data_IF_495402913518
#
_entry.id   IF_495402913518
#
_cell.length_a   1.000
_cell.length_b   1.000
_cell.length_c   1.000
_cell.angle_alpha   90.00
_cell.angle_beta   90.00
_cell.angle_gamma   90.00
#
_symmetry.space_group_name_H-M   'P 1'
#
loop_
_entity.id
_entity.type
_entity.pdbx_description
1 polymer ?
#
# COMPACT_ATOMS: atom_id res chain seq x y z
N UNK A 1 15.19 -23.11 12.88
CA UNK A 1 14.02 -24.55 12.69
C UNK A 1 12.73 -23.79 12.09
N UNK A 2 12.11 -22.61 12.79
CA UNK A 2 11.23 -21.99 12.18
C UNK A 2 10.46 -21.89 10.62
N UNK A 3 12.09 -21.05 9.91
CA UNK A 3 12.18 -20.46 8.69
C UNK A 3 12.03 -21.70 7.59
N UNK A 4 12.88 -23.01 8.12
CA UNK A 4 12.32 -24.17 7.01
C UNK A 4 10.64 -24.76 7.18
N UNK A 5 10.20 -24.59 8.39
CA UNK A 5 8.99 -25.38 8.49
C UNK A 5 8.14 -24.19 7.59
N UNK A 6 8.03 -23.34 7.61
CA UNK A 6 7.37 -22.33 6.95
C UNK A 6 7.58 -22.58 5.14
N UNK A 7 8.73 -22.51 4.57
CA UNK A 7 9.17 -22.84 3.30
C UNK A 7 8.21 -24.63 2.81
N UNK A 8 8.32 -24.99 3.86
CA UNK A 8 7.94 -26.80 3.79
C UNK A 8 6.43 -26.87 3.92
N UNK A 9 6.08 -25.98 4.86
CA UNK A 9 4.36 -25.81 4.72
C UNK A 9 3.93 -25.09 3.26
N UNK A 10 4.64 -23.90 2.93
CA UNK A 10 4.04 -23.14 1.70
C UNK A 10 4.20 -24.41 0.51
N UNK A 11 5.81 -25.31 0.41
CA UNK A 11 5.61 -26.44 -0.60
C UNK A 11 4.63 -27.34 -0.38
N UNK A 12 3.89 -27.72 0.65
CA UNK A 12 3.11 -29.32 1.16
C UNK A 12 1.95 -28.65 0.45
N UNK A 13 1.42 -27.42 0.88
CA UNK A 13 0.25 -26.72 0.31
C UNK A 13 0.18 -27.23 -1.41
N UNK A 14 0.82 -27.49 -2.62
CA UNK A 14 0.88 -27.38 -3.36
C UNK A 14 0.13 -28.42 -3.82
N UNK A 15 0.69 -29.02 -3.52
CA UNK A 15 0.42 -31.15 -4.41
C UNK A 15 -1.50 -31.45 -4.33
N UNK A 16 -1.81 -30.78 -3.21
CA UNK A 16 -3.71 -30.85 -3.31
C UNK A 16 -4.59 -31.18 -4.24
N UNK A 17 -4.39 -30.26 -5.35
CA UNK A 17 -5.25 -29.59 -6.38
C UNK A 17 -5.42 -30.02 -7.48
N UNK A 18 -6.21 -31.38 -7.91
CA UNK A 18 -6.09 -31.24 -9.13
C UNK A 18 -7.60 -31.19 -10.03
N UNK A 19 -8.33 -30.33 -9.13
CA UNK A 19 -9.72 -29.77 -9.74
C UNK A 19 -9.89 -28.34 -9.86
N UNK A 20 -9.90 -27.88 -10.79
CA UNK A 20 -9.73 -26.49 -11.06
C UNK A 20 -9.26 -25.24 -10.00
N UNK A 21 -8.24 -24.78 -10.11
CA UNK A 21 -7.65 -23.72 -9.02
C UNK A 21 -8.66 -22.95 -8.46
N UNK A 22 -8.89 -22.57 -7.82
CA UNK A 22 -10.05 -21.81 -7.10
C UNK A 22 -9.13 -21.04 -5.75
N UNK A 23 -8.10 -20.99 -5.70
CA UNK A 23 -7.19 -20.35 -4.64
C UNK A 23 -6.46 -19.41 -5.61
N UNK A 24 -6.37 -18.19 -5.59
CA UNK A 24 -5.23 -17.21 -6.33
C UNK A 24 -4.55 -16.24 -4.96
N UNK A 25 -3.26 -16.50 -5.13
CA UNK A 25 -2.25 -15.17 -3.83
C UNK A 25 -1.71 -14.46 -4.76
N UNK A 26 -1.82 -13.28 -4.95
CA UNK A 26 -0.94 -12.30 -5.79
C UNK A 26 -0.40 -11.38 -4.83
N UNK A 27 1.28 -11.63 -4.08
CA UNK A 27 2.25 -10.72 -3.94
C UNK A 27 2.35 -9.61 -5.28
N UNK A 28 2.87 -9.06 -4.43
CA UNK A 28 3.67 -7.41 -5.71
C UNK A 28 4.35 -6.83 -4.66
N UNK A 29 5.05 -5.71 -5.30
CA UNK A 29 6.08 -5.00 -4.88
C UNK A 29 6.42 -3.74 -6.11
N UNK A 30 6.78 -2.73 -5.82
CA UNK A 30 6.74 -1.68 -6.99
C UNK A 30 7.10 0.06 -6.02
N UNK A 31 6.77 1.05 -7.06
CA UNK A 31 6.52 1.97 -5.86
C UNK A 31 5.50 2.81 -6.00
N UNK A 32 5.14 3.82 -5.11
CA UNK A 32 3.75 4.37 -4.95
C UNK A 32 4.24 5.64 -4.88
N UNK A 33 3.41 6.80 -5.02
CA UNK A 33 3.26 8.25 -5.09
C UNK A 33 2.05 9.09 -4.21
N UNK A 34 2.22 9.75 -3.25
CA UNK A 34 1.18 10.19 -2.75
C UNK A 34 0.63 11.31 -3.52
N UNK A 35 -0.76 11.32 -3.54
CA UNK A 35 -1.17 12.19 -4.61
C UNK A 35 -2.01 13.74 -3.73
N UNK A 36 -1.52 14.11 -2.35
CA UNK A 36 -1.80 14.78 -1.55
C UNK A 36 -1.40 16.07 -1.71
N UNK A 37 -1.78 17.57 -2.22
CA UNK A 37 -1.36 18.53 -2.65
C UNK A 37 -0.16 18.98 -1.37
N UNK A 38 0.80 19.76 -1.51
CA UNK A 38 1.94 20.34 -0.76
C UNK A 38 1.18 21.70 -0.23
N UNK A 39 1.66 22.24 0.65
CA UNK A 39 1.24 23.40 1.60
C UNK A 39 1.81 24.20 0.73
N UNK A 40 1.43 25.44 0.91
CA UNK A 40 1.88 26.82 -0.27
C UNK A 40 3.00 27.64 1.09
N UNK A 41 4.08 28.05 0.03
CA UNK A 41 4.45 29.05 1.06
C UNK A 41 6.04 28.32 1.28
N UNK A 42 6.54 27.20 1.00
CA UNK A 42 7.22 26.27 1.30
C UNK A 42 8.56 26.64 1.10
N UNK A 43 10.09 26.59 1.56
CA UNK A 43 11.27 27.42 0.68
C UNK A 43 11.57 25.78 0.11
N UNK A 44 12.41 25.85 -0.54
CA UNK A 44 12.98 25.12 -1.28
C UNK A 44 13.46 23.76 -0.39
N UNK A 45 14.00 23.60 0.52
CA UNK A 45 14.64 22.54 1.78
C UNK A 45 13.46 21.87 2.15
N UNK A 46 12.37 22.51 2.44
CA UNK A 46 11.01 21.92 2.38
C UNK A 46 10.05 21.32 1.61
N UNK A 47 9.89 22.11 0.28
CA UNK A 47 9.60 21.37 -0.48
C UNK A 47 10.61 19.54 -0.93
N UNK A 48 11.76 19.48 -1.15
CA UNK A 48 12.69 18.25 -1.03
C UNK A 48 12.44 17.32 0.17
N UNK A 49 12.09 17.87 1.28
CA UNK A 49 12.28 17.55 2.17
C UNK A 49 10.48 16.23 1.63
N UNK A 50 9.51 16.93 1.97
CA UNK A 50 8.44 16.87 1.31
C UNK A 50 8.31 15.87 -0.16
N UNK A 51 8.82 15.96 -0.48
CA UNK A 51 8.98 15.10 -2.37
C UNK A 51 9.43 13.71 -1.78
N UNK A 52 10.54 13.74 -0.36
CA UNK A 52 10.86 12.94 -0.07
C UNK A 52 10.03 11.72 0.49
N UNK A 53 9.12 12.21 0.89
CA UNK A 53 7.77 11.56 1.73
C UNK A 53 6.98 11.12 0.87
N UNK A 54 6.43 11.58 -0.16
CA UNK A 54 5.41 11.50 -1.47
C UNK A 54 5.93 10.63 -2.22
N UNK A 55 7.09 9.78 -2.49
CA UNK A 55 7.05 8.69 -2.93
C UNK A 55 7.87 7.79 -2.20
N UNK A 56 7.51 6.27 -2.76
CA UNK A 56 8.23 5.27 -1.90
C UNK A 56 7.81 3.93 -2.13
N UNK A 57 8.36 3.07 -1.53
CA UNK A 57 8.12 1.34 -1.85
C UNK A 57 6.85 0.98 -1.54
N UNK A 58 6.60 0.39 -2.28
CA UNK A 58 4.71 0.01 -2.33
C UNK A 58 5.11 -1.78 -2.27
N UNK A 59 4.64 -2.28 -1.00
CA UNK A 59 4.23 -4.19 -1.24
C UNK A 59 3.05 -4.38 -1.00
N UNK A 60 2.64 -5.45 -1.40
CA UNK A 60 1.02 -5.57 -1.37
C UNK A 60 0.91 -7.20 -1.46
N UNK A 61 -0.06 -7.66 -0.67
CA UNK A 61 -0.62 -9.05 -0.87
C UNK A 61 -1.95 -9.13 -0.98
N UNK A 62 -2.61 -10.06 -1.81
CA UNK A 62 -3.75 -10.68 -2.20
C UNK A 62 -3.96 -11.54 -2.11
N UNK A 63 -5.22 -12.15 -1.86
CA UNK A 63 -5.30 -13.39 -1.23
C UNK A 63 -7.27 -13.56 -2.24
N UNK A 64 -7.34 -14.45 -3.17
CA UNK A 64 -8.72 -14.44 -3.94
C UNK A 64 -9.27 -16.02 -3.84
N UNK A 65 -10.67 -15.94 -3.19
CA UNK A 65 -11.15 -17.52 -4.03
C UNK A 65 -12.08 -16.88 -5.15
N UNK A 66 -12.21 -18.05 -6.14
CA UNK A 66 -12.99 -17.78 -7.33
C UNK A 66 -14.21 -18.59 -7.26
N UNK A 67 -14.92 -17.41 -6.78
CA UNK A 67 -16.67 -18.17 -7.17
C UNK A 67 -17.15 -18.76 -8.05
N UNK A 68 -16.42 -17.63 -9.64
CA UNK A 68 -17.09 -18.20 -10.86
C UNK A 68 -15.33 -18.23 -11.75
N UNK A 69 -16.02 -18.37 -12.68
CA UNK A 69 -14.28 -18.12 -14.03
C UNK A 69 -13.82 -17.27 -13.72
N UNK A 70 -14.73 -15.93 -13.75
CA UNK A 70 -13.88 -14.64 -13.71
C UNK A 70 -14.30 -13.81 -12.35
N UNK A 71 -14.85 -14.37 -11.38
CA UNK A 71 -15.29 -13.31 -10.40
C UNK A 71 -14.77 -14.48 -9.20
N UNK A 72 -14.11 -13.15 -8.20
CA UNK A 72 -13.59 -13.78 -7.20
C UNK A 72 -13.68 -12.52 -5.79
N UNK A 73 -13.42 -13.17 -4.42
CA UNK A 73 -13.84 -12.56 -3.50
C UNK A 73 -12.59 -13.15 -2.55
N UNK A 74 -11.76 -12.05 -1.37
CA UNK A 74 -11.13 -12.38 -1.14
C UNK A 74 -10.50 -11.09 -0.16
N UNK A 75 -9.33 -11.12 0.51
CA UNK A 75 -8.45 -9.98 1.50
C UNK A 75 -7.64 -9.32 0.54
N UNK A 76 -7.30 -8.31 1.04
CA UNK A 76 -6.04 -7.41 0.11
C UNK A 76 -5.43 -6.85 1.48
N UNK A 77 -4.06 -6.86 1.48
CA UNK A 77 -3.17 -5.86 2.39
C UNK A 77 -1.88 -5.32 1.96
N UNK A 78 -1.88 -3.68 2.01
CA UNK A 78 -0.66 -3.22 1.07
C UNK A 78 -0.30 -2.38 2.12
N UNK A 79 0.96 -2.09 1.84
CA UNK A 79 1.89 -1.15 2.65
C UNK A 79 3.29 -0.42 1.82
N UNK A 80 2.87 1.20 2.23
CA UNK A 80 3.65 2.13 1.82
C UNK A 80 4.47 2.73 2.65
N UNK A 81 6.18 2.73 2.16
CA UNK A 81 6.89 3.08 3.24
C UNK A 81 7.43 4.33 2.79
N UNK A 82 7.90 5.37 2.83
CA UNK A 82 8.62 6.70 2.43
C UNK A 82 9.10 6.76 4.09
N UNK A 83 10.19 7.58 3.63
CA UNK A 83 11.35 8.50 4.49
C UNK A 83 11.93 9.60 3.69
N UNK A 84 12.12 10.74 4.75
CA UNK A 84 13.03 11.41 4.27
C UNK A 84 13.65 12.47 5.61
N UNK A 85 14.87 13.28 5.07
CA UNK A 85 15.27 13.59 6.04
C UNK A 85 15.75 15.07 5.19
N UNK A 86 15.90 16.41 6.25
CA UNK A 86 16.04 17.66 6.03
C UNK A 86 16.17 18.90 7.30
N UNK A 87 16.59 20.02 6.78
CA UNK A 87 16.49 20.91 7.81
C UNK A 87 15.09 21.92 7.96
N UNK A 88 14.48 21.73 8.87
CA UNK A 88 13.08 22.44 8.86
C UNK A 88 13.16 23.93 9.79
N UNK A 89 12.95 24.93 9.16
CA UNK A 89 13.41 26.51 9.27
C UNK A 89 11.92 26.60 10.22
N UNK A 90 11.94 27.07 11.80
CA UNK A 90 10.97 28.12 11.75
C UNK A 90 11.15 28.85 13.02
N UNK A 91 10.69 29.89 13.58
CA UNK A 91 10.39 31.15 14.27
C UNK A 91 10.36 30.77 15.50
N UNK A 92 10.87 30.99 16.61
CA UNK A 92 10.94 31.38 17.60
C UNK A 92 9.74 32.52 18.41
N UNK A 93 8.94 32.09 19.77
CA UNK A 93 8.41 33.19 20.35
C UNK A 93 9.13 34.81 20.39
N UNK A 94 10.06 34.42 19.72
CA UNK A 94 11.11 35.98 20.58
C UNK A 94 11.73 36.21 18.89
N UNK A 95 11.08 35.39 17.67
CA UNK A 95 11.36 35.65 16.10
C UNK A 95 12.87 35.60 15.79
N UNK A 96 13.14 34.67 16.09
CA UNK A 96 14.61 33.86 16.35
C UNK A 96 14.39 32.39 15.03
N UNK A 97 15.07 32.71 14.00
CA UNK A 97 14.87 31.85 13.52
C UNK A 97 15.97 30.56 13.89
N UNK A 98 15.14 29.17 14.29
CA UNK A 98 15.43 28.19 14.92
C UNK A 98 15.46 27.01 13.38
N UNK A 99 16.61 26.88 13.11
CA UNK A 99 16.78 25.50 12.37
C UNK A 99 17.17 24.17 12.92
N UNK A 100 16.31 23.26 12.64
CA UNK A 100 16.73 22.01 13.52
C UNK A 100 17.02 20.86 12.09
N UNK A 101 17.89 19.51 11.78
CA UNK A 101 17.99 18.28 11.37
C UNK A 101 16.81 17.36 11.76
N UNK A 102 15.62 17.02 10.91
CA UNK A 102 15.13 16.47 11.01
C UNK A 102 15.17 15.20 10.14
N UNK A 103 14.31 13.65 10.72
CA UNK A 103 14.06 12.46 9.71
C UNK A 103 12.81 12.03 10.12
N UNK A 104 12.08 11.90 8.83
CA UNK A 104 10.55 11.38 9.29
C UNK A 104 10.96 10.35 8.42
N UNK A 105 9.40 8.87 8.82
CA UNK A 105 9.23 8.19 8.38
C UNK A 105 8.16 7.76 8.36
N UNK A 106 7.33 7.77 7.36
CA UNK A 106 6.26 7.36 6.93
C UNK A 106 5.51 5.80 6.50
N UNK A 107 4.54 5.55 6.69
CA UNK A 107 4.04 4.48 6.64
C UNK A 107 2.57 3.80 6.43
N UNK A 108 2.33 4.16 5.56
CA UNK A 108 0.30 3.90 5.47
C UNK A 108 0.30 2.29 4.72
N UNK A 109 -0.51 1.72 5.49
CA UNK A 109 -0.89 0.26 5.05
C UNK A 109 -2.90 0.53 5.12
N UNK A 110 -3.28 -0.48 4.33
CA UNK A 110 -4.69 -0.53 4.06
C UNK A 110 -4.57 -2.47 3.80
N UNK A 111 -5.46 -2.65 4.62
CA UNK A 111 -6.45 -3.98 4.91
C UNK A 111 -7.78 -3.94 5.05
N UNK A 112 -8.32 -4.96 3.93
CA UNK A 112 -9.77 -5.21 4.06
C UNK A 112 -9.84 -6.06 2.88
N UNK A 113 -11.70 -6.99 2.95
CA UNK A 113 -12.14 -7.41 1.84
C UNK A 113 -11.87 -6.52 0.58
N UNK A 114 -12.00 -7.64 -0.51
CA UNK A 114 -11.62 -7.44 -1.69
C UNK A 114 -12.81 -8.34 -2.68
N UNK A 115 -12.69 -7.53 -3.95
CA UNK A 115 -13.81 -8.33 -5.23
C UNK A 115 -12.61 -7.91 -6.37
N UNK A 116 -12.77 -8.98 -6.96
CA UNK A 116 -11.78 -9.42 -8.08
C UNK A 116 -12.30 -9.86 -9.74
N UNK A 117 -12.42 -9.08 -10.82
CA UNK A 117 -12.95 -9.61 -11.94
C UNK A 117 -11.26 -9.95 -12.65
N UNK A 118 -11.19 -10.81 -12.90
CA UNK A 118 -10.23 -11.22 -13.95
C UNK A 118 -10.22 -12.75 -14.88
N UNK A 119 -10.12 -12.78 -15.91
CA UNK A 119 -9.97 -13.93 -16.86
C UNK A 119 -8.89 -15.05 -16.72
N UNK A 120 -8.12 -15.03 -15.23
CA UNK A 120 -7.53 -16.67 -14.97
C UNK A 120 -7.57 -17.95 -15.32
N UNK A 121 -8.92 -17.90 -15.64
CA UNK A 121 -9.44 -19.32 -15.66
C UNK A 121 -9.57 -19.75 -17.41
N UNK A 122 -9.70 -18.37 -18.14
CA UNK A 122 -9.32 -18.92 -19.75
C UNK A 122 -7.97 -19.80 -20.41
N UNK A 123 -8.22 -20.23 -21.27
CA UNK A 123 -6.63 -20.89 -22.34
C UNK A 123 -5.79 -19.71 -22.41
N UNK A 124 -6.12 -18.17 -22.60
CA UNK A 124 -5.20 -17.60 -22.84
C UNK A 124 -4.05 -17.01 -22.19
N UNK A 125 -2.69 -17.07 -22.60
CA UNK A 125 -1.48 -16.64 -21.97
C UNK A 125 -1.42 -14.87 -21.16
N UNK A 126 -2.28 -14.02 -21.92
CA UNK A 126 -2.32 -12.77 -21.52
C UNK A 126 -3.55 -12.89 -20.36
N UNK A 127 -2.99 -12.37 -19.51
CA UNK A 127 -3.95 -12.79 -17.97
C UNK A 127 -4.28 -10.85 -17.78
N UNK A 128 -5.56 -10.46 -17.31
CA UNK A 128 -5.96 -9.48 -17.25
C UNK A 128 -6.61 -9.16 -15.67
N UNK A 129 -6.46 -8.64 -15.07
CA UNK A 129 -7.51 -8.52 -13.35
C UNK A 129 -7.88 -7.35 -13.11
N UNK A 130 -9.11 -6.91 -12.73
CA UNK A 130 -9.19 -5.58 -12.04
C UNK A 130 -9.94 -6.05 -10.61
N UNK A 131 -9.33 -5.37 -9.42
CA UNK A 131 -9.67 -5.64 -8.49
C UNK A 131 -10.23 -4.20 -7.26
N UNK A 132 -11.16 -4.44 -6.57
CA UNK A 132 -11.92 -3.33 -5.86
C UNK A 132 -11.92 -3.78 -4.18
N UNK A 133 -11.07 -3.34 -3.47
CA UNK A 133 -11.47 -3.57 -2.07
C UNK A 133 -11.52 -2.36 -1.66
N UNK A 134 -12.53 -2.61 -0.15
CA UNK A 134 -12.93 -1.41 1.19
C UNK A 134 -12.45 -2.01 2.69
N UNK A 135 -11.63 -0.85 2.88
CA UNK A 135 -11.12 -1.41 4.10
C UNK A 135 -10.59 -0.31 5.50
N UNK A 136 -9.78 -1.08 6.22
CA UNK A 136 -9.08 0.42 7.01
C UNK A 136 -7.76 1.00 6.20
N UNK A 137 -7.70 2.17 6.42
CA UNK A 137 -6.48 2.80 5.80
C UNK A 137 -5.93 3.43 7.29
N UNK A 138 -5.00 2.86 7.63
CA UNK A 138 -3.91 3.71 8.80
C UNK A 138 -2.95 4.09 8.30
N UNK A 139 -2.55 5.07 8.82
CA UNK A 139 -1.01 6.01 9.13
C UNK A 139 -0.03 6.35 10.41
N UNK A 140 0.96 5.91 9.93
CA UNK A 140 2.34 6.03 11.13
C UNK A 140 2.93 6.88 10.88
N UNK A 141 2.98 7.91 11.51
CA UNK A 141 4.10 8.85 10.70
C UNK A 141 4.93 8.71 12.22
N UNK A 142 6.67 8.90 11.71
CA UNK A 142 7.59 8.95 12.96
C UNK A 142 8.60 10.15 12.84
N UNK A 143 8.28 11.17 13.57
CA UNK A 143 9.51 12.60 12.90
C UNK A 143 10.52 12.87 14.15
N UNK A 144 11.69 12.21 14.01
CA UNK A 144 12.42 12.30 15.38
C UNK A 144 11.89 11.55 17.10
N UNK A 145 11.21 11.89 17.65
CA UNK A 145 10.86 10.77 18.92
C UNK A 145 9.42 11.03 18.89
N UNK A 146 8.73 11.84 17.63
CA UNK A 146 7.08 12.16 18.10
C UNK A 146 6.65 11.08 17.19
N UNK A 147 5.76 10.38 17.41
CA UNK A 147 5.33 9.59 16.87
C UNK A 147 3.52 9.80 16.47
N UNK A 148 2.95 10.01 15.19
CA UNK A 148 1.55 10.03 15.00
C UNK A 148 0.98 8.87 14.60
N UNK A 149 -0.55 8.55 14.51
CA UNK A 149 -0.82 7.07 14.40
C UNK A 149 -2.34 7.91 14.05
N UNK A 150 -3.11 7.46 12.71
CA UNK A 150 -4.50 7.13 12.51
C UNK A 150 -4.73 6.15 11.87
N UNK A 151 -6.21 6.23 11.58
CA UNK A 151 -6.58 5.71 10.87
C UNK A 151 -8.31 5.74 10.29
N UNK A 152 -8.73 5.23 9.22
CA UNK A 152 -10.09 5.72 8.78
C UNK A 152 -10.31 4.32 7.76
N UNK A 153 -11.89 4.65 7.24
CA UNK A 153 -11.74 3.80 6.35
C UNK A 153 -11.63 4.18 4.92
N UNK A 154 -10.67 3.38 4.16
CA UNK A 154 -10.11 3.55 2.75
C UNK A 154 -10.87 2.53 1.72
N UNK A 155 -10.34 2.77 0.78
CA UNK A 155 -10.61 2.12 -0.88
C UNK A 155 -9.21 2.00 -1.29
N UNK A 156 -9.25 0.86 -1.91
CA UNK A 156 -8.26 0.53 -2.81
C UNK A 156 -8.67 -0.40 -4.45
N UNK A 157 -7.97 0.49 -5.44
CA UNK A 157 -8.38 -0.43 -6.62
C UNK A 157 -7.48 -0.51 -7.07
N UNK A 158 -6.88 -2.34 -7.88
CA UNK A 158 -5.96 -2.22 -9.03
C UNK A 158 -6.47 -2.92 -10.06
N UNK A 159 -5.53 -2.41 -11.37
CA UNK A 159 -5.56 -3.02 -12.25
C UNK A 159 -4.29 -3.72 -13.01
N UNK A 160 -4.31 -4.92 -13.29
CA UNK A 160 -3.06 -5.70 -13.37
C UNK A 160 -3.47 -6.33 -14.79
N UNK A 161 -2.12 -6.61 -15.70
CA UNK A 161 -1.87 -7.37 -16.81
C UNK A 161 -0.61 -8.42 -16.68
N UNK A 162 -0.88 -9.19 -16.97
CA UNK A 162 0.52 -11.04 -16.38
C UNK A 162 0.36 -11.93 -17.90
N UNK A 163 1.36 -12.21 -17.58
CA UNK A 163 1.65 -13.07 -18.71
C UNK A 163 1.63 -14.67 -17.95
N UNK A 164 1.21 -15.75 -18.47
CA UNK A 164 1.24 -16.84 -17.68
C UNK A 164 2.77 -17.46 -17.92
N UNK A 165 3.61 -17.85 -17.41
CA UNK A 165 3.91 -18.61 -17.48
C UNK A 165 4.12 -19.97 -17.33
N UNK A 166 3.32 -20.55 -16.69
CA UNK A 166 2.60 -21.61 -16.29
C UNK A 166 0.96 -21.83 -16.18
N UNK A 167 0.11 -22.19 -16.23
CA UNK A 167 -1.03 -22.53 -15.92
C UNK A 167 -1.24 -21.78 -14.58
N UNK A 168 -0.74 -21.77 -13.72
CA UNK A 168 -0.68 -21.58 -12.70
C UNK A 168 -0.07 -20.62 -11.74
N UNK A 169 0.96 -20.05 -12.37
CA UNK A 169 2.25 -18.99 -12.81
C UNK A 169 1.91 -17.48 -13.49
N UNK A 170 1.11 -16.45 -13.05
CA UNK A 170 1.72 -14.98 -13.94
C UNK A 170 2.04 -14.18 -13.21
N UNK A 171 3.22 -13.52 -14.26
CA UNK A 171 3.42 -12.38 -13.91
C UNK A 171 3.57 -11.31 -14.96
N UNK A 172 3.63 -9.98 -14.50
CA UNK A 172 3.36 -8.77 -14.87
C UNK A 172 3.57 -7.48 -14.18
N UNK A 173 2.90 -6.21 -14.71
CA UNK A 173 2.28 -4.98 -14.11
C UNK A 173 1.37 -5.07 -13.65
N UNK A 174 1.13 -3.92 -12.41
CA UNK A 174 0.09 -3.88 -11.65
C UNK A 174 0.27 -2.05 -11.44
N UNK A 175 -0.78 -1.71 -11.69
CA UNK A 175 -1.23 -0.13 -11.40
C UNK A 175 -2.32 -0.43 -10.00
N UNK A 176 -2.16 0.41 -9.05
CA UNK A 176 -2.77 0.40 -7.81
C UNK A 176 -3.27 1.99 -7.81
N UNK A 177 -4.33 2.27 -7.57
CA UNK A 177 -5.06 3.72 -6.73
C UNK A 177 -5.37 3.45 -5.43
N UNK A 178 -5.31 4.15 -4.22
CA UNK A 178 -5.77 3.90 -2.87
C UNK A 178 -6.20 5.40 -2.52
N UNK A 179 -7.24 4.94 -1.67
CA UNK A 179 -8.08 6.54 -1.43
C UNK A 179 -8.39 6.31 -0.01
N UNK A 180 -7.50 7.57 0.68
CA UNK A 180 -8.38 7.67 2.15
C UNK A 180 -7.73 9.21 2.64
N UNK A 181 -8.50 9.21 3.48
CA UNK A 181 -7.97 10.62 4.28
C UNK A 181 -8.17 10.64 6.08
N UNK A 182 -7.20 11.05 7.01
CA UNK A 182 -7.95 11.34 8.32
C UNK A 182 -8.53 12.56 8.41
N UNK A 183 -9.23 12.66 9.56
CA UNK A 183 -9.22 13.82 10.14
C UNK A 183 -9.35 14.39 11.47
N UNK A 184 -8.23 12.70 12.25
CA UNK A 184 -7.57 12.83 13.50
C UNK A 184 -6.47 12.09 13.47
N UNK A 185 -5.67 12.55 14.44
CA UNK A 185 -4.58 11.41 14.85
C UNK A 185 -4.16 11.81 16.27
N UNK A 186 -3.58 10.38 16.39
CA UNK A 186 -2.77 10.59 18.05
C UNK A 186 -1.34 11.23 17.93
N UNK A 187 -0.91 12.03 18.23
CA UNK A 187 1.00 12.64 18.64
C UNK A 187 1.19 11.87 20.18
N UNK A 188 1.80 10.90 20.19
CA UNK A 188 2.13 10.51 21.95
C UNK A 188 1.15 10.41 23.04
N UNK A 189 0.06 9.67 22.12
CA UNK A 189 -0.90 9.32 23.00
C UNK A 189 -1.99 10.75 22.79
N UNK A 190 -1.95 12.39 22.55
CA UNK A 190 -2.86 12.85 22.64
C UNK A 190 -2.91 12.95 21.40
N UNK A 191 -4.75 13.39 21.46
CA UNK A 191 -5.69 12.99 19.77
C UNK A 191 -5.57 14.81 19.57
N UNK A 192 -5.34 14.56 18.27
CA UNK A 192 -5.25 15.93 17.92
C UNK A 192 -5.97 15.90 16.55
N UNK A 193 -6.96 16.80 16.33
CA UNK A 193 -8.10 16.91 15.42
C UNK A 193 -7.92 17.94 14.67
N UNK A 194 -7.83 17.93 12.95
CA UNK A 194 -7.52 18.45 11.58
C UNK A 194 -8.64 19.50 11.31
N UNK A 195 -10.20 19.15 12.47
CA UNK A 195 -11.25 19.92 11.51
C UNK A 195 -11.48 19.54 10.06
N UNK A 196 -11.48 20.95 9.71
CA UNK A 196 -11.62 20.89 8.02
C UNK A 196 -10.19 20.31 6.87
N UNK A 197 -8.91 20.74 7.56
CA UNK A 197 -8.06 20.09 7.36
C UNK A 197 -7.36 18.87 7.41
N UNK A 198 -7.81 18.08 6.31
CA UNK A 198 -7.60 16.57 6.32
C UNK A 198 -6.53 15.92 5.91
N UNK A 199 -6.02 14.87 6.53
CA UNK A 199 -4.61 14.32 5.63
C UNK A 199 -4.88 13.50 4.79
N UNK A 200 -4.56 13.52 3.96
CA UNK A 200 -4.24 12.78 2.34
C UNK A 200 -3.93 11.67 2.68
N UNK A 201 -4.22 10.56 2.47
CA UNK A 201 -3.64 9.14 1.89
C UNK A 201 -3.37 8.41 0.45
N UNK A 202 -4.09 9.07 0.12
CA UNK A 202 -4.40 8.69 -1.51
C UNK A 202 -3.28 8.62 -2.29
N UNK A 203 -2.78 7.85 -3.07
CA UNK A 203 -1.93 7.31 -3.72
C UNK A 203 -1.82 6.59 -4.95
N UNK A 204 -0.79 6.48 -5.25
CA UNK A 204 -0.93 5.88 -6.67
C UNK A 204 0.26 4.52 -7.08
N UNK A 205 0.00 3.76 -7.28
CA UNK A 205 1.10 2.62 -7.29
C UNK A 205 1.62 2.25 -8.60
N UNK A 206 2.80 1.93 -8.81
CA UNK A 206 3.33 1.05 -9.84
C UNK A 206 4.21 -0.51 -9.16
N UNK A 207 3.59 -1.58 -9.68
CA UNK A 207 4.12 -2.88 -9.35
C UNK A 207 4.52 -3.82 -10.20
N UNK A 208 5.42 -4.45 -9.98
CA UNK A 208 5.60 -6.02 -10.40
C UNK A 208 4.51 -6.80 -9.72
N UNK A 209 3.74 -7.60 -9.89
CA UNK A 209 2.88 -8.61 -9.59
C UNK A 209 3.27 -9.83 -9.84
N UNK A 210 3.22 -10.93 -9.28
CA UNK A 210 2.99 -12.49 -9.38
C UNK A 210 1.46 -12.93 -8.67
N UNK A 211 0.78 -13.69 -10.05
CA UNK A 211 -0.27 -14.44 -9.57
C UNK A 211 0.38 -16.03 -9.00
N UNK A 212 -0.16 -16.39 -8.12
CA UNK A 212 -0.31 -17.97 -7.46
C UNK A 212 -0.96 -18.69 -8.08
N UNK A 213 -1.85 -19.80 -8.45
CA UNK A 213 -3.13 -20.43 -8.20
C UNK A 213 -2.91 -21.83 -8.14
N UNK A 214 -3.67 -22.22 -6.93
CA UNK A 214 -4.06 -23.10 -6.41
C UNK A 214 -5.15 -24.12 -6.81
#
# INVERSE_FOLDING_TARGET
MLKKMLLVAVLAVSEYSFAQSKFSIIPSVGFAWRTAENPTGLSNQEEEYLKGLKSGLNVDLSAYYHLQSNIAFGMKFSNYSASSSGVLSGTDSMGQVISAAVSTDDNITFFGPAFMISNFTEATKHKLFLDLGVGVISYTTKTANIKGTGSNVGVEMNAGYQYALTPKIFLGPKVGLTGGTLTKMKYNGQTVDFGDQKEGLSRVSLSAAATFRF
#
